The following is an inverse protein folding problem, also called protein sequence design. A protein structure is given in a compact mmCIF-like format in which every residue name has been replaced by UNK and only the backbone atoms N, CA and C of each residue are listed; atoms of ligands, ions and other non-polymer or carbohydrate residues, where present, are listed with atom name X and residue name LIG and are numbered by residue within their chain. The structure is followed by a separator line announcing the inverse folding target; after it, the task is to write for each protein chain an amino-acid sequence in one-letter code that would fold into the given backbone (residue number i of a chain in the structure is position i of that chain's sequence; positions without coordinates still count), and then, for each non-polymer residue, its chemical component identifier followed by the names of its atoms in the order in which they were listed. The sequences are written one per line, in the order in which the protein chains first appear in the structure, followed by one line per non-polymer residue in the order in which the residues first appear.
data_IF_431959717866
#
_entry.id   IF_431959717866
#
_cell.length_a   1.000
_cell.length_b   1.000
_cell.length_c   1.000
_cell.angle_alpha   90.00
_cell.angle_beta   90.00
_cell.angle_gamma   90.00
#
_symmetry.space_group_name_H-M   'P 1'
#
loop_
_entity.id
_entity.type
_entity.pdbx_description
1 polymer ?
#
# COMPACT_ATOMS: atom_id res chain seq x y z
N UNK A 1 -11.53 -16.37 -10.10
CA UNK A 1 -12.04 -16.10 -11.74
C UNK A 1 -11.54 -14.60 -11.80
N UNK A 2 -10.29 -14.72 -12.99
CA UNK A 2 -9.62 -13.57 -12.90
C UNK A 2 -10.51 -12.67 -13.66
N UNK A 3 -11.65 -12.76 -14.79
CA UNK A 3 -11.99 -12.02 -15.43
C UNK A 3 -13.24 -10.81 -14.66
N UNK A 4 -13.27 -11.23 -13.59
CA UNK A 4 -13.84 -9.89 -12.58
C UNK A 4 -12.95 -8.83 -12.38
N UNK A 5 -11.72 -9.17 -12.58
CA UNK A 5 -10.87 -8.30 -11.68
C UNK A 5 -10.56 -7.19 -13.16
N UNK A 6 -11.04 -6.00 -12.49
CA UNK A 6 -10.71 -4.81 -13.79
C UNK A 6 -9.49 -3.88 -13.48
N UNK A 7 -8.69 -4.08 -12.36
CA UNK A 7 -7.79 -3.18 -12.41
C UNK A 7 -6.81 -3.97 -11.44
N UNK A 8 -5.51 -3.33 -11.48
CA UNK A 8 -4.04 -4.01 -10.38
C UNK A 8 -4.02 -2.53 -9.89
N UNK A 9 -3.83 -2.35 -9.07
CA UNK A 9 -3.27 -1.05 -8.21
C UNK A 9 -2.21 -1.71 -7.20
N UNK A 10 -1.16 -0.52 -7.97
CA UNK A 10 0.41 -1.43 -7.22
C UNK A 10 1.07 -0.02 -6.06
N UNK A 11 1.27 -0.49 -4.95
CA UNK A 11 1.68 0.33 -3.50
C UNK A 11 2.61 0.88 -3.85
N UNK A 12 4.18 -0.01 -4.37
CA UNK A 12 5.26 0.35 -4.09
C UNK A 12 5.89 -1.32 -5.50
N UNK A 13 7.15 -1.23 -5.60
CA UNK A 13 8.16 -1.98 -6.42
C UNK A 13 8.68 -3.46 -5.42
N UNK A 14 8.45 -3.48 -4.34
CA UNK A 14 8.96 -4.72 -3.72
C UNK A 14 8.50 -5.95 -4.58
N UNK A 15 9.62 -7.20 -4.32
CA UNK A 15 8.96 -8.33 -5.48
C UNK A 15 7.68 -8.89 -4.73
N UNK A 16 7.77 -8.95 -3.29
CA UNK A 16 6.36 -9.88 -2.92
C UNK A 16 5.06 -9.03 -3.63
N UNK A 17 5.13 -7.89 -3.63
CA UNK A 17 4.21 -6.95 -4.49
C UNK A 17 3.91 -7.10 -5.96
N UNK A 18 4.85 -7.08 -6.13
CA UNK A 18 5.26 -7.36 -8.24
C UNK A 18 5.58 -8.54 -9.10
N UNK A 19 5.71 -9.41 -8.06
CA UNK A 19 5.99 -10.77 -8.95
C UNK A 19 4.95 -11.41 -10.07
N UNK A 20 3.79 -11.13 -9.64
CA UNK A 20 2.65 -11.54 -10.47
C UNK A 20 1.98 -10.38 -11.59
N UNK A 21 2.78 -9.51 -11.51
CA UNK A 21 2.25 -7.82 -12.23
C UNK A 21 2.39 -8.26 -13.68
N UNK A 22 3.13 -9.05 -14.34
CA UNK A 22 3.64 -8.94 -15.42
C UNK A 22 2.37 -10.32 -16.53
N UNK A 23 2.37 -11.18 -15.22
CA UNK A 23 1.31 -11.97 -15.67
C UNK A 23 -0.03 -11.31 -15.67
N UNK A 24 -0.41 -10.62 -14.71
CA UNK A 24 -1.39 -9.81 -14.77
C UNK A 24 -2.21 -8.87 -16.10
N UNK A 25 -1.08 -8.15 -16.33
CA UNK A 25 -0.49 -7.42 -17.65
C UNK A 25 -1.06 -7.36 -18.50
N UNK A 26 0.30 -8.38 -18.99
CA UNK A 26 0.36 -8.63 -20.14
C UNK A 26 -0.55 -9.97 -20.75
N UNK A 27 -0.33 -10.67 -19.95
CA UNK A 27 -1.02 -12.37 -20.16
C UNK A 27 -2.68 -12.07 -20.58
N UNK A 28 -3.19 -11.50 -19.00
CA UNK A 28 -4.70 -11.23 -18.75
C UNK A 28 -4.89 -9.90 -19.24
N UNK A 29 -4.36 -8.97 -19.77
CA UNK A 29 -4.58 -7.80 -20.02
C UNK A 29 -5.07 -6.75 -18.97
N UNK A 30 -5.05 -7.29 -18.18
CA UNK A 30 -5.67 -6.69 -16.94
C UNK A 30 -4.81 -5.23 -16.59
N UNK A 31 -5.19 -3.37 -16.65
CA UNK A 31 -4.62 -2.68 -16.27
C UNK A 31 -3.95 -2.55 -14.85
N UNK A 32 -2.69 -2.31 -15.29
CA UNK A 32 -2.21 -2.08 -13.76
C UNK A 32 -1.68 -0.40 -14.11
N UNK A 33 -2.11 0.34 -12.77
CA UNK A 33 -2.20 1.79 -12.17
C UNK A 33 -1.09 1.54 -11.35
N UNK A 34 -0.01 2.64 -11.15
CA UNK A 34 1.12 2.92 -10.37
C UNK A 34 1.71 4.18 -10.92
N UNK A 35 2.18 4.65 -9.72
CA UNK A 35 3.44 5.78 -10.33
C UNK A 35 4.25 5.50 -11.18
N UNK A 36 4.97 6.65 -12.24
CA UNK A 36 5.77 7.08 -12.79
C UNK A 36 7.07 5.97 -12.17
N UNK A 37 7.74 6.26 -10.95
CA UNK A 37 8.24 5.54 -10.46
C UNK A 37 8.56 4.10 -9.65
N UNK A 38 7.29 3.78 -9.25
CA UNK A 38 6.81 2.61 -9.18
C UNK A 38 6.95 1.82 -10.24
N UNK A 39 6.34 1.82 -11.44
CA UNK A 39 6.59 1.68 -13.29
C UNK A 39 8.04 1.53 -13.37
N UNK A 40 8.96 2.34 -13.24
CA UNK A 40 10.46 2.12 -13.44
C UNK A 40 10.92 1.48 -12.63
N UNK A 41 10.65 0.94 -11.31
CA UNK A 41 11.00 0.02 -10.22
C UNK A 41 10.51 -1.40 -10.95
N UNK A 42 9.41 -1.38 -11.09
CA UNK A 42 9.03 -2.77 -11.71
C UNK A 42 9.88 -2.84 -13.09
N UNK A 43 10.10 -2.12 -14.00
CA UNK A 43 11.27 -2.21 -15.23
C UNK A 43 12.38 -2.99 -15.03
N UNK A 44 12.80 -2.27 -13.97
CA UNK A 44 13.91 -2.92 -13.25
C UNK A 44 14.25 -4.41 -12.57
N UNK A 45 12.95 -4.68 -12.02
CA UNK A 45 13.10 -5.61 -11.31
C UNK A 45 13.57 -6.83 -11.90
N UNK A 46 14.35 -7.62 -11.40
CA UNK A 46 14.29 -9.19 -11.87
C UNK A 46 13.21 -10.25 -11.91
N UNK A 47 12.39 -10.07 -10.87
CA UNK A 47 10.91 -10.42 -10.66
C UNK A 47 10.16 -10.37 -12.02
N UNK A 48 9.36 -9.62 -12.23
CA UNK A 48 8.94 -9.26 -13.17
C UNK A 48 9.86 -9.55 -14.52
N UNK A 49 9.41 -10.74 -15.22
CA UNK A 49 9.65 -11.41 -16.89
C UNK A 49 9.45 -10.23 -17.55
N UNK A 50 7.70 -9.90 -17.78
CA UNK A 50 6.75 -9.71 -18.52
C UNK A 50 7.33 -7.55 -18.79
N UNK A 51 7.20 -7.04 -19.92
CA UNK A 51 7.27 -5.61 -19.57
C UNK A 51 5.88 -5.22 -19.90
N UNK A 52 5.51 -4.45 -18.87
CA UNK A 52 3.99 -3.78 -18.94
C UNK A 52 4.12 -2.72 -20.37
N UNK A 53 3.27 -2.90 -21.41
CA UNK A 53 3.30 -2.43 -22.24
C UNK A 53 1.83 -1.51 -22.43
N UNK A 54 0.92 -2.30 -23.10
CA UNK A 54 -0.41 -1.97 -22.99
C UNK A 54 -1.04 -1.53 -21.82
N UNK A 55 -1.07 -2.71 -20.74
CA UNK A 55 -1.93 -2.34 -19.62
C UNK A 55 -1.31 -1.63 -18.72
N UNK A 56 -0.06 -0.77 -19.27
CA UNK A 56 0.49 0.68 -17.68
C UNK A 56 -0.14 1.58 -17.66
N UNK A 57 -0.53 2.01 -17.09
CA UNK A 57 -1.26 2.79 -16.65
C UNK A 57 -0.63 3.84 -15.15
N UNK A 58 -0.02 5.03 -15.99
CA UNK A 58 0.52 5.92 -15.23
C UNK A 58 -0.16 6.78 -14.27
N UNK A 59 -0.55 6.93 -12.66
CA UNK A 59 -1.19 7.40 -11.73
C UNK A 59 -0.38 8.71 -11.12
N UNK A 60 -0.54 9.90 -10.78
CA UNK A 60 -0.14 10.91 -9.76
C UNK A 60 -0.76 10.72 -8.26
N UNK A 61 -0.20 11.37 -7.34
CA UNK A 61 -0.08 11.14 -5.99
C UNK A 61 -1.25 12.65 -5.62
N UNK A 62 -2.33 12.06 -4.90
CA UNK A 62 -3.21 13.44 -4.93
C UNK A 62 -4.21 14.05 -5.66
N UNK A 63 -4.10 12.96 -6.99
CA UNK A 63 -4.80 13.38 -8.47
C UNK A 63 -5.57 12.31 -8.51
N UNK A 64 -7.37 12.71 -8.09
CA UNK A 64 -8.04 11.36 -8.36
C UNK A 64 -8.19 11.05 -9.48
N UNK A 65 -8.59 9.68 -9.95
CA UNK A 65 -9.07 8.81 -10.79
C UNK A 65 -9.89 7.77 -10.80
N UNK A 66 -10.36 7.29 -12.40
CA UNK A 66 -11.69 6.86 -12.37
C UNK A 66 -11.70 5.50 -12.52
N UNK A 67 -12.01 4.08 -12.08
CA UNK A 67 -11.81 2.64 -12.65
C UNK A 67 -13.43 2.55 -12.49
N UNK A 68 -14.10 2.01 -13.78
CA UNK A 68 -15.24 2.49 -13.80
C UNK A 68 -16.42 3.36 -12.71
N UNK A 69 -17.16 2.97 -11.45
CA UNK A 69 -17.63 3.83 -10.54
C UNK A 69 -16.67 4.07 -9.08
N UNK A 70 -15.12 3.27 -9.15
CA UNK A 70 -14.60 3.63 -7.93
C UNK A 70 -13.72 5.15 -8.43
N UNK A 71 -14.09 6.02 -7.39
CA UNK A 71 -12.68 7.06 -7.43
C UNK A 71 -11.79 6.96 -6.76
N UNK A 72 -10.80 6.71 -7.41
CA UNK A 72 -9.08 6.33 -6.17
C UNK A 72 -8.65 7.81 -6.66
N UNK A 73 -7.67 7.73 -5.29
CA UNK A 73 -7.15 8.50 -5.10
C UNK A 73 -5.23 7.92 -4.28
N UNK A 74 -4.48 7.94 -4.91
CA UNK A 74 -3.32 7.37 -4.71
C UNK A 74 -2.17 8.42 -3.51
N UNK A 75 -2.03 8.20 -2.49
CA UNK A 75 -1.26 9.27 -1.44
C UNK A 75 0.52 8.72 -1.13
N UNK A 76 0.98 9.32 -0.92
CA UNK A 76 2.26 9.44 -0.60
C UNK A 76 2.05 8.71 1.19
N UNK A 77 3.51 7.29 0.70
CA UNK A 77 3.32 6.65 2.46
C UNK A 77 4.69 6.32 2.29
N UNK A 78 5.57 6.59 3.65
CA UNK A 78 7.20 6.64 4.13
C UNK A 78 7.45 5.39 3.63
N UNK A 79 8.26 4.88 2.93
CA UNK A 79 8.73 3.53 2.67
C UNK A 79 10.08 3.78 1.84
N UNK A 80 10.96 2.17 2.20
CA UNK A 80 12.35 2.33 1.64
C UNK A 80 12.39 1.41 0.19
N UNK A 81 11.10 2.26 -0.65
CA UNK A 81 11.02 1.40 -2.05
C UNK A 81 11.24 2.65 -2.99
N UNK A 82 11.34 2.70 -4.16
CA UNK A 82 11.68 3.49 -5.15
C UNK A 82 10.60 4.49 -5.04
N UNK A 83 9.50 4.17 -4.61
CA UNK A 83 8.13 5.05 -4.24
C UNK A 83 7.11 4.40 -3.69
N UNK A 84 6.17 4.68 -3.06
CA UNK A 84 5.05 4.11 -1.90
C UNK A 84 4.05 4.67 -2.18
N UNK A 85 3.03 4.10 -2.50
CA UNK A 85 1.52 4.99 -2.20
C UNK A 85 0.58 3.63 -1.23
N UNK A 86 -0.62 4.93 -0.81
CA UNK A 86 -1.87 3.81 -0.22
C UNK A 86 -2.66 4.53 -0.90
N UNK A 87 -4.09 3.79 -1.12
CA UNK A 87 -5.11 4.18 -1.65
C UNK A 87 -6.18 4.68 -0.78
N UNK A 88 -6.97 5.48 -1.17
CA UNK A 88 -8.43 5.88 -0.69
C UNK A 88 -9.25 6.05 -2.06
N UNK A 89 -10.02 4.66 -1.66
CA UNK A 89 -11.18 4.17 -3.10
C UNK A 89 -12.62 4.60 -2.30
N UNK A 90 -13.07 5.25 -3.20
CA UNK A 90 -14.62 5.85 -2.69
C UNK A 90 -15.87 5.37 -3.87
N UNK A 91 -16.47 4.53 -3.39
CA UNK A 91 -17.65 3.93 -4.22
C UNK A 91 -19.24 4.29 -3.41
N UNK A 92 -20.11 5.14 -3.95
CA UNK A 92 -21.27 5.36 -3.52
C UNK A 92 -20.69 6.09 -2.19
N UNK A 93 -21.37 5.33 -1.29
CA UNK A 93 -21.36 6.11 0.26
C UNK A 93 -20.01 5.15 1.30
N UNK A 94 -19.56 4.45 0.63
CA UNK A 94 -17.98 4.04 1.02
C UNK A 94 -16.94 4.33 0.52
N UNK A 95 -15.96 4.46 1.63
CA UNK A 95 -14.85 4.86 1.79
C UNK A 95 -13.97 3.82 2.15
N UNK A 96 -12.81 3.29 1.66
CA UNK A 96 -11.72 2.20 1.58
C UNK A 96 -11.15 3.09 1.05
N UNK A 97 -9.71 2.99 3.00
CA UNK A 97 -8.46 3.15 2.82
C UNK A 97 -7.87 2.06 2.70
N UNK A 98 -6.40 2.15 2.16
CA UNK A 98 -5.20 0.87 2.12
C UNK A 98 -3.90 1.79 2.90
N UNK A 99 -3.48 1.18 3.65
CA UNK A 99 -2.40 1.45 4.03
C UNK A 99 -1.24 0.47 4.26
N UNK A 100 -0.37 -0.09 3.46
CA UNK A 100 0.60 -1.34 4.00
C UNK A 100 2.01 -0.37 3.92
N UNK A 101 3.14 -1.10 4.46
CA UNK A 101 4.49 -0.77 4.20
C UNK A 101 4.87 0.84 4.40
N UNK A 102 4.44 1.41 5.71
CA UNK A 102 4.10 1.92 6.72
C UNK A 102 5.43 2.32 7.34
N UNK A 103 6.05 2.96 7.04
CA UNK A 103 7.35 3.43 8.10
C UNK A 103 6.78 4.12 9.36
N UNK A 104 6.11 5.09 8.86
CA UNK A 104 5.48 5.85 10.06
C UNK A 104 4.21 6.43 9.40
N UNK A 105 3.44 7.29 10.59
CA UNK A 105 1.86 8.08 9.71
C UNK A 105 2.43 9.71 9.72
N UNK A 106 3.03 9.95 8.93
CA UNK A 106 2.44 11.43 8.45
C UNK A 106 1.55 12.00 8.36
N UNK A 107 1.49 13.23 7.97
CA UNK A 107 -0.15 13.97 7.98
C UNK A 107 -0.79 13.66 7.05
N UNK A 108 -0.30 13.43 5.91
CA UNK A 108 -1.30 12.25 4.68
C UNK A 108 -1.69 11.00 4.60
N UNK A 109 -1.04 10.28 5.61
CA UNK A 109 -1.84 8.82 6.17
C UNK A 109 -2.75 9.14 7.02
N UNK A 110 -2.24 9.72 7.94
CA UNK A 110 -3.20 10.22 8.84
C UNK A 110 -4.65 10.86 8.35
N UNK A 111 -4.27 11.61 7.39
CA UNK A 111 -6.04 12.52 6.90
C UNK A 111 -6.38 11.22 6.42
N UNK A 112 -6.00 10.04 5.38
CA UNK A 112 -6.28 9.47 4.80
C UNK A 112 -7.27 7.93 5.62
N UNK A 113 -6.00 7.93 7.22
CA UNK A 113 -7.05 7.18 7.46
C UNK A 113 -8.19 7.50 8.37
N UNK A 114 -8.15 8.87 8.60
CA UNK A 114 -9.18 9.50 9.33
C UNK A 114 -10.47 9.78 8.54
N UNK A 115 -10.28 9.62 7.39
CA UNK A 115 -11.44 9.98 5.92
C UNK A 115 -11.83 8.45 6.07
N UNK A 116 -11.90 7.59 5.88
CA UNK A 116 -11.64 5.98 5.60
C UNK A 116 -13.37 5.56 6.96
N UNK A 117 -14.19 4.71 6.02
CA UNK A 117 -15.32 3.73 7.02
C UNK A 117 -14.80 2.51 6.81
N UNK A 118 -14.04 2.13 6.14
CA UNK A 118 -13.25 0.53 5.97
C UNK A 118 -11.57 1.15 6.16
N UNK A 119 -10.88 0.10 6.49
CA UNK A 119 -9.70 0.55 6.77
C UNK A 119 -8.81 -0.50 6.76
N UNK A 120 -7.65 -0.77 5.87
CA UNK A 120 -6.53 -1.82 5.82
C UNK A 120 -5.55 -1.24 6.45
N UNK A 121 -4.71 -1.15 7.03
CA UNK A 121 -3.81 -0.55 8.11
C UNK A 121 -2.62 -1.72 8.40
N UNK A 122 -1.15 -1.32 7.73
CA UNK A 122 -0.81 -1.99 8.52
C UNK A 122 -0.81 -1.89 10.11
N UNK A 123 -0.07 -3.37 11.01
CA UNK A 123 0.32 -3.68 12.05
C UNK A 123 1.55 -4.54 12.15
N UNK A 124 2.78 -4.02 12.00
CA UNK A 124 3.68 -5.09 11.29
C UNK A 124 4.33 -5.89 12.33
N UNK A 125 4.70 -5.19 13.62
CA UNK A 125 5.57 -5.77 14.40
C UNK A 125 5.90 -5.42 16.43
N UNK A 126 5.56 -5.70 16.81
CA UNK A 126 5.23 -5.72 18.28
C UNK A 126 6.99 -5.20 18.89
N UNK A 127 7.14 -4.35 19.62
CA UNK A 127 8.74 -3.68 19.34
C UNK A 127 9.17 -4.50 20.33
N UNK A 128 8.76 -5.13 21.19
CA UNK A 128 9.61 -6.18 22.55
C UNK A 128 10.06 -7.59 22.02
N UNK A 129 8.93 -8.05 20.73
CA UNK A 129 9.18 -9.12 20.27
C UNK A 129 10.80 -9.35 19.29
N UNK A 130 10.48 -7.57 18.42
CA UNK A 130 11.39 -7.65 17.74
C UNK A 130 12.82 -6.84 18.45
N UNK A 131 12.75 -6.43 19.60
CA UNK A 131 13.96 -6.38 20.03
C UNK A 131 14.75 -7.33 20.48
N UNK A 132 13.72 -8.65 20.61
CA UNK A 132 14.09 -10.03 21.48
C UNK A 132 14.06 -11.46 20.46
N UNK A 133 13.60 -10.65 19.40
CA UNK A 133 13.28 -12.06 18.55
C UNK A 133 14.82 -11.93 17.77
N UNK A 134 14.20 -13.22 17.24
CA UNK A 134 16.15 -13.95 16.96
C UNK A 134 16.77 -13.31 14.96
N UNK A 135 15.69 -11.79 14.64
CA UNK A 135 16.56 -11.14 13.24
C UNK A 135 17.51 -10.62 13.49
N UNK A 136 18.66 -10.81 12.81
CA UNK A 136 20.16 -9.97 13.12
C UNK A 136 19.60 -8.73 13.23
N UNK A 137 20.58 -7.65 13.76
CA UNK A 137 20.64 -6.28 13.97
C UNK A 137 20.50 -5.61 13.10
N UNK A 138 20.73 -5.43 11.99
CA UNK A 138 20.75 -4.46 10.61
C UNK A 138 19.09 -4.73 10.08
N UNK A 139 18.67 -5.84 10.23
CA UNK A 139 16.90 -6.05 9.82
C UNK A 139 16.08 -5.52 10.86
N UNK A 140 16.29 -5.71 12.49
CA UNK A 140 15.86 -5.36 13.47
C UNK A 140 15.47 -3.55 13.52
N UNK A 141 16.76 -2.79 12.69
CA UNK A 141 17.13 -1.30 12.83
C UNK A 141 16.23 -1.26 11.31
N UNK A 142 16.03 -2.04 10.38
CA UNK A 142 15.71 -1.76 9.18
C UNK A 142 13.93 -1.50 9.30
N UNK A 143 13.65 -2.43 9.79
CA UNK A 143 12.08 -2.88 10.31
C UNK A 143 11.60 -1.41 11.01
N UNK A 144 12.59 -1.35 12.04
CA UNK A 144 11.81 0.13 13.13
C UNK A 144 12.16 0.99 12.81
N UNK A 145 12.82 1.70 11.19
CA UNK A 145 12.90 3.25 10.76
C UNK A 145 11.87 3.55 9.74
N UNK A 146 11.89 4.95 10.57
CA UNK A 146 10.97 5.75 9.61
C UNK A 146 10.44 5.57 8.41
N UNK A 147 11.56 4.77 6.94
CA UNK A 147 10.66 4.00 6.30
C UNK A 147 11.06 2.83 5.94
N UNK A 148 10.85 1.57 7.64
CA UNK A 148 10.71 0.49 7.60
C UNK A 148 8.81 0.34 7.20
N UNK A 149 8.71 -0.15 8.92
CA UNK A 149 7.40 -0.89 8.76
C UNK A 149 6.34 -0.22 10.72
N UNK A 150 5.53 -0.11 10.08
CA UNK A 150 4.50 0.28 11.02
C UNK A 150 4.35 -0.35 12.56
N UNK A 151 4.82 -0.11 13.64
CA UNK A 151 4.45 -0.88 14.90
C UNK A 151 2.97 -1.32 15.32
N UNK A 152 2.62 -2.06 15.71
CA UNK A 152 1.25 -2.52 16.43
C UNK A 152 0.66 -1.43 17.64
N UNK A 153 1.68 -0.93 18.64
CA UNK A 153 1.65 0.04 19.06
C UNK A 153 1.23 1.07 18.53
N UNK A 154 2.67 1.92 17.77
CA UNK A 154 2.07 3.03 16.84
C UNK A 154 0.59 2.96 15.95
N UNK A 155 0.37 1.67 15.34
CA UNK A 155 -1.34 1.51 14.76
C UNK A 155 -2.21 1.89 15.81
N UNK A 156 -1.76 0.90 16.60
CA UNK A 156 -2.82 1.09 17.95
C UNK A 156 -3.00 2.64 18.73
N UNK A 157 -2.67 3.52 18.76
CA UNK A 157 -2.50 4.94 19.78
C UNK A 157 -2.60 5.53 19.14
N UNK A 158 -2.30 5.57 17.33
CA UNK A 158 -3.40 6.62 16.29
C UNK A 158 -4.38 6.27 16.42
N UNK A 159 -4.88 5.14 16.07
CA UNK A 159 -6.48 5.00 15.84
C UNK A 159 -7.42 5.24 17.35
N UNK A 160 -6.78 5.15 18.39
CA UNK A 160 -7.02 5.49 19.67
C UNK A 160 -7.54 6.71 19.69
N UNK A 161 -6.54 7.81 19.39
CA UNK A 161 -6.40 9.29 19.38
C UNK A 161 -6.99 9.78 18.20
N UNK A 162 -7.34 9.17 17.61
CA UNK A 162 -8.04 9.46 15.91
C UNK A 162 -8.94 8.95 15.47
N UNK A 163 -9.87 8.39 16.58
CA UNK A 163 -10.88 7.77 16.30
C UNK A 163 -12.17 8.15 15.87
N UNK A 164 -12.04 7.93 14.44
CA UNK A 164 -13.80 8.19 13.66
C UNK A 164 -14.59 7.58 13.91
N UNK A 165 -16.01 8.03 14.27
CA UNK A 165 -17.34 7.15 14.18
C UNK A 165 -18.06 6.82 13.40
N UNK A 166 -17.41 7.48 11.85
CA UNK A 166 -18.24 7.00 10.64
C UNK A 166 -17.22 5.64 10.37
N UNK A 167 -16.01 4.85 11.08
CA UNK A 167 -14.74 3.83 11.04
C UNK A 167 -16.25 2.50 11.52
N UNK A 168 -15.91 1.69 9.74
CA UNK A 168 -16.81 0.53 10.50
C UNK A 168 -16.07 -0.81 10.65
N UNK A 169 -15.17 -0.65 10.11
CA UNK A 169 -14.50 -1.97 9.86
C UNK A 169 -12.69 -1.46 9.74
N UNK A 170 -11.97 -2.41 10.38
CA UNK A 170 -10.41 -2.07 10.55
C UNK A 170 -9.91 -3.49 10.16
N UNK A 171 -9.60 -3.68 9.12
CA UNK A 171 -8.34 -4.90 8.77
C UNK A 171 -6.70 -4.71 9.07
N UNK A 172 -6.54 -4.89 10.29
CA UNK A 172 -4.77 -5.23 10.03
C UNK A 172 -3.79 -6.05 9.34
N UNK A 173 -3.04 -6.02 8.84
CA UNK A 173 -2.03 -6.32 7.34
C UNK A 173 -0.44 -6.52 7.72
N UNK A 174 -0.03 -7.23 6.62
CA UNK A 174 1.22 -7.19 6.97
C UNK A 174 1.83 -7.48 8.32
N UNK A 175 1.11 -8.30 9.21
CA UNK A 175 1.77 -9.08 10.37
C UNK A 175 2.94 -9.93 9.99
N UNK A 176 4.02 -9.55 11.03
CA UNK A 176 5.11 -10.29 11.11
C UNK A 176 5.45 -11.23 12.23
#
# INVERSE_FOLDING_TARGET
DFTKIVAVLITHDHADHIKTVGYLGEKLCIPVYATADVHRGIDKSRYVEETLCVSRKVIEKEVPFLIRDFRITAFEVPHDSTDNVGYHIEYGNHKFTFATDVGHITDTVGKYICMANHLILEANYDEEMLRFGTYPAFLKERVASPTGHLSNREAAEFLATHYNTGLKNIWLCHLS
#
